data_IF_721797554758
#
_entry.id   IF_721797554758
#
_cell.length_a   1.000
_cell.length_b   1.000
_cell.length_c   1.000
_cell.angle_alpha   90.00
_cell.angle_beta   90.00
_cell.angle_gamma   90.00
#
_symmetry.space_group_name_H-M   'P 1'
#
loop_
_entity.id
_entity.type
_entity.pdbx_description
1 polymer ?
#
# COMPACT_ATOMS: atom_id res chain seq x y z
N UNK A 1 -23.19 2.16 -12.79
CA UNK A 1 -23.42 0.90 -12.87
C UNK A 1 -22.51 0.62 -11.03
N UNK A 2 -23.54 -0.44 -10.35
CA UNK A 2 -22.57 -0.64 -9.17
C UNK A 2 -21.20 -1.28 -9.09
N UNK A 3 -20.44 -0.91 -8.35
CA UNK A 3 -19.17 -1.65 -8.59
C UNK A 3 -19.35 -3.15 -8.61
N UNK A 4 -19.91 -3.75 -7.91
CA UNK A 4 -19.91 -5.21 -7.51
C UNK A 4 -20.54 -5.94 -9.14
N UNK A 5 -21.55 -5.03 -9.65
CA UNK A 5 -22.04 -5.59 -10.93
C UNK A 5 -20.74 -4.52 -12.11
N UNK A 6 -20.33 -3.59 -11.72
CA UNK A 6 -18.70 -3.62 -12.97
C UNK A 6 -18.18 -4.79 -12.97
N UNK A 7 -17.90 -5.30 -11.42
CA UNK A 7 -16.74 -6.10 -11.21
C UNK A 7 -17.22 -7.23 -12.01
N UNK A 8 -17.94 -8.09 -11.63
CA UNK A 8 -18.65 -9.41 -12.36
C UNK A 8 -19.09 -9.64 -13.47
N UNK A 9 -19.04 -8.37 -14.24
CA UNK A 9 -18.61 -8.48 -16.20
C UNK A 9 -17.46 -9.20 -16.46
N UNK A 10 -16.04 -9.16 -15.26
CA UNK A 10 -14.77 -9.70 -15.93
C UNK A 10 -14.31 -10.55 -14.47
N UNK A 11 -14.93 -10.69 -13.37
CA UNK A 11 -14.77 -11.35 -12.26
C UNK A 11 -15.87 -12.77 -12.30
N UNK A 12 -14.81 -13.63 -12.11
CA UNK A 12 -15.94 -14.66 -11.08
C UNK A 12 -15.95 -14.35 -9.54
N UNK A 13 -17.34 -14.82 -9.02
CA UNK A 13 -17.88 -13.51 -7.92
C UNK A 13 -16.81 -14.84 -6.47
N UNK A 14 -16.66 -15.42 -6.72
CA UNK A 14 -15.59 -16.33 -5.73
C UNK A 14 -13.90 -15.74 -6.28
N UNK A 15 -13.65 -14.36 -6.40
CA UNK A 15 -12.74 -14.32 -7.13
C UNK A 15 -11.83 -13.80 -5.64
N UNK A 16 -9.91 -13.92 -5.89
CA UNK A 16 -9.45 -14.15 -4.96
C UNK A 16 -8.44 -12.46 -5.20
N UNK A 17 -8.06 -11.84 -4.22
CA UNK A 17 -7.31 -10.53 -4.27
C UNK A 17 -6.27 -10.55 -3.74
N UNK A 18 -5.27 -10.75 -3.69
CA UNK A 18 -3.88 -11.02 -2.98
C UNK A 18 -3.28 -9.55 -3.13
N UNK A 19 -3.54 -9.03 -1.97
CA UNK A 19 -2.74 -7.68 -1.90
C UNK A 19 -1.09 -7.89 -1.01
N UNK A 20 -0.24 -6.72 -0.97
CA UNK A 20 0.93 -6.72 -0.32
C UNK A 20 0.49 -6.46 0.96
N UNK A 21 1.19 -6.88 1.75
CA UNK A 21 1.46 -6.27 3.37
C UNK A 21 0.89 -5.22 4.02
N UNK A 22 0.38 -5.32 5.07
CA UNK A 22 0.33 -3.75 5.52
C UNK A 22 -1.47 -3.53 4.66
N UNK A 23 -1.71 -3.83 3.13
CA UNK A 23 -3.23 -3.96 3.00
C UNK A 23 -4.12 -5.43 2.63
N UNK A 24 -3.89 -6.22 3.15
CA UNK A 24 -4.03 -7.95 3.24
C UNK A 24 -4.33 -7.93 2.13
N UNK A 25 -5.38 -9.26 2.13
CA UNK A 25 -5.99 -9.88 0.64
C UNK A 25 -7.79 -10.43 0.95
N UNK A 26 -8.63 -10.23 0.20
CA UNK A 26 -9.95 -10.50 0.02
C UNK A 26 -10.45 -11.51 -0.70
N UNK A 27 -11.67 -12.39 -0.49
CA UNK A 27 -12.11 -13.20 -0.94
C UNK A 27 -13.85 -13.05 -1.35
N UNK A 28 -14.00 -13.02 -2.70
CA UNK A 28 -15.10 -12.76 -3.63
C UNK A 28 -15.05 -11.41 -3.79
N UNK A 29 -15.71 -11.21 -4.77
CA UNK A 29 -16.41 -9.51 -5.36
C UNK A 29 -16.89 -8.12 -4.26
N UNK A 30 -17.67 -8.60 -3.45
CA UNK A 30 -18.28 -8.39 -2.22
C UNK A 30 -17.47 -7.69 -1.62
N UNK A 31 -16.32 -8.75 -1.01
CA UNK A 31 -15.57 -8.77 0.08
C UNK A 31 -14.17 -7.48 -0.34
N UNK A 32 -14.08 -7.50 -1.52
CA UNK A 32 -12.74 -7.15 -2.64
C UNK A 32 -13.10 -5.59 -2.85
N UNK A 33 -14.66 -5.63 -3.42
CA UNK A 33 -15.20 -4.41 -3.16
C UNK A 33 -15.29 -3.48 -2.01
N UNK A 34 -15.71 -3.57 -0.80
CA UNK A 34 -16.00 -3.49 0.45
C UNK A 34 -14.68 -3.07 1.45
N UNK A 35 -13.68 -4.48 1.23
CA UNK A 35 -12.45 -3.89 1.73
C UNK A 35 -11.22 -3.09 0.99
N UNK A 36 -10.78 -3.45 -0.57
CA UNK A 36 -9.91 -2.92 -1.03
C UNK A 36 -10.16 -1.88 -2.45
N UNK A 37 -10.90 -1.85 -2.80
CA UNK A 37 -11.60 -1.26 -4.01
C UNK A 37 -12.40 0.01 -3.85
N UNK A 38 -13.52 -0.03 -3.03
CA UNK A 38 -13.84 1.15 -2.56
C UNK A 38 -12.98 1.89 -1.60
N UNK A 39 -12.42 1.86 -0.74
CA UNK A 39 -11.51 2.18 0.32
C UNK A 39 -10.37 2.80 -0.49
N UNK A 40 -9.69 2.26 -1.63
CA UNK A 40 -8.64 2.65 -2.44
C UNK A 40 -9.44 3.99 -3.29
N UNK A 41 -10.57 3.79 -4.00
CA UNK A 41 -10.76 4.46 -4.86
C UNK A 41 -11.24 6.00 -4.15
N UNK A 42 -11.85 6.17 -2.66
CA UNK A 42 -12.08 7.11 -2.17
C UNK A 42 -10.67 7.29 -1.57
N UNK A 43 -9.63 6.90 -0.94
CA UNK A 43 -8.51 7.33 -0.90
C UNK A 43 -7.34 7.95 -1.72
N UNK A 44 -7.67 7.87 -3.24
CA UNK A 44 -6.89 7.95 -4.33
C UNK A 44 -7.42 8.88 -5.02
N UNK A 45 -7.30 10.47 -5.79
CA UNK A 45 -7.87 11.40 -6.47
C UNK A 45 -6.93 11.51 -7.16
N UNK A 46 -7.44 12.28 -8.38
CA UNK A 46 -6.89 12.68 -9.94
C UNK A 46 -5.54 11.80 -9.86
N UNK A 47 -6.00 10.42 -10.39
CA UNK A 47 -5.54 9.81 -11.03
C UNK A 47 -5.02 9.64 -12.38
N UNK A 48 -3.58 9.58 -12.65
CA UNK A 48 -3.05 9.52 -14.07
C UNK A 48 -3.53 8.25 -15.02
N UNK A 49 -3.81 8.03 -16.38
CA UNK A 49 -3.63 7.24 -17.17
C UNK A 49 -2.84 6.06 -16.82
N UNK A 50 -2.94 4.89 -16.58
CA UNK A 50 -1.82 3.53 -16.37
C UNK A 50 -0.72 3.69 -17.51
N UNK A 51 0.30 3.39 -17.05
CA UNK A 51 1.55 3.89 -17.84
C UNK A 51 2.06 2.16 -17.91
N UNK A 52 1.74 1.26 -18.69
CA UNK A 52 2.84 0.32 -18.40
C UNK A 52 4.01 -0.02 -19.18
N UNK A 53 5.10 -0.25 -18.87
CA UNK A 53 6.49 -0.52 -19.08
C UNK A 53 6.43 -1.91 -19.84
N UNK A 54 5.84 -2.81 -19.72
CA UNK A 54 5.30 -4.38 -19.46
C UNK A 54 3.98 -5.17 -19.58
N UNK A 55 3.96 -5.72 -20.64
CA UNK A 55 2.46 -6.51 -20.51
C UNK A 55 2.81 -7.86 -20.85
N UNK A 56 2.58 -8.77 -20.24
CA UNK A 56 2.85 -10.16 -20.50
C UNK A 56 1.67 -11.21 -20.00
N UNK A 57 1.33 -12.34 -21.25
CA UNK A 57 0.74 -13.16 -20.71
C UNK A 57 1.18 -14.47 -21.63
N UNK A 58 0.71 -15.78 -20.58
CA UNK A 58 1.38 -17.12 -20.31
C UNK A 58 -0.01 -17.83 -19.93
N UNK A 59 -0.52 -18.75 -20.89
CA UNK A 59 -1.89 -19.79 -20.69
C UNK A 59 -2.47 -19.33 -19.93
N UNK A 60 -2.64 -19.53 -18.95
CA UNK A 60 -4.05 -18.31 -18.12
C UNK A 60 -3.41 -17.89 -17.22
N UNK A 61 -2.27 -17.17 -17.22
CA UNK A 61 -1.67 -16.02 -16.70
C UNK A 61 -1.56 -14.49 -17.35
N UNK A 62 -1.60 -13.63 -16.57
CA UNK A 62 -1.24 -12.12 -17.58
C UNK A 62 -0.88 -11.77 -16.67
N UNK A 63 -0.37 -10.33 -16.63
CA UNK A 63 -0.18 -9.15 -15.88
C UNK A 63 0.31 -8.01 -16.59
N UNK A 64 0.89 -7.18 -15.89
CA UNK A 64 1.58 -5.81 -16.01
C UNK A 64 2.46 -5.16 -15.23
N UNK A 65 3.21 -4.08 -15.79
CA UNK A 65 3.93 -3.74 -14.35
C UNK A 65 4.58 -2.28 -14.59
N UNK A 66 4.80 -0.94 -14.09
CA UNK A 66 5.09 0.05 -14.38
C UNK A 66 5.66 0.97 -13.41
N UNK A 67 6.81 1.82 -13.72
CA UNK A 67 7.48 2.59 -12.69
C UNK A 67 7.24 4.25 -13.33
N UNK A 68 6.59 5.24 -12.74
CA UNK A 68 5.04 4.50 -12.11
C UNK A 68 4.22 3.79 -12.94
N UNK A 69 3.76 3.11 -12.47
CA UNK A 69 2.28 2.21 -13.37
C UNK A 69 1.11 3.35 -13.14
N UNK A 70 1.21 4.41 -12.00
CA UNK A 70 0.26 5.39 -11.93
C UNK A 70 0.83 6.59 -11.19
N UNK A 71 0.45 8.08 -11.09
CA UNK A 71 0.23 9.08 -10.15
C UNK A 71 -0.97 9.50 -9.89
N UNK A 72 -1.16 9.95 -8.50
CA UNK A 72 -2.45 10.04 -8.03
C UNK A 72 -2.13 11.01 -7.04
N UNK A 73 -3.10 11.82 -6.25
CA UNK A 73 -3.13 12.56 -5.14
C UNK A 73 -4.13 11.90 -3.91
N UNK A 74 -3.10 11.89 -2.78
CA UNK A 74 -3.84 10.88 -1.69
C UNK A 74 -4.60 12.20 -0.97
N UNK A 75 -6.00 11.42 -0.72
CA UNK A 75 -6.95 12.34 -0.26
C UNK A 75 -6.84 11.59 1.27
N UNK A 76 -6.21 11.31 2.05
CA UNK A 76 -6.26 10.89 3.71
C UNK A 76 -6.97 9.35 3.84
N UNK A 77 -6.76 8.38 4.90
CA UNK A 77 -7.45 7.43 5.18
C UNK A 77 -6.81 6.25 4.60
N UNK A 78 -6.05 6.24 3.70
CA UNK A 78 -5.34 5.00 3.36
C UNK A 78 -4.61 4.48 4.20
N UNK A 79 -4.24 3.24 4.68
CA UNK A 79 -3.11 2.90 5.65
C UNK A 79 -3.23 3.91 6.83
N UNK A 80 -4.38 4.38 7.56
CA UNK A 80 -4.52 5.58 8.05
C UNK A 80 -3.90 6.98 8.13
N UNK A 81 -3.38 7.20 7.15
CA UNK A 81 -2.54 8.18 6.63
C UNK A 81 -3.58 9.35 6.34
N UNK A 82 -2.82 10.44 6.95
CA UNK A 82 -3.41 12.03 6.28
C UNK A 82 -3.20 11.86 5.21
N UNK A 83 -3.93 12.72 4.42
CA UNK A 83 -3.91 13.98 2.85
C UNK A 83 -2.75 14.62 2.87
N UNK A 84 -2.44 14.59 1.50
CA UNK A 84 -1.29 14.90 0.88
C UNK A 84 -1.63 15.92 -0.20
N UNK A 85 -0.71 16.75 -0.56
CA UNK A 85 -0.87 17.72 -1.70
C UNK A 85 0.09 17.40 -2.70
N UNK A 86 1.11 16.39 -1.92
CA UNK A 86 2.28 16.08 -3.19
C UNK A 86 1.66 15.11 -4.28
N UNK A 87 2.05 14.85 -5.38
CA UNK A 87 1.35 13.74 -6.39
C UNK A 87 2.03 13.04 -5.97
N UNK A 88 1.81 11.53 -5.34
CA UNK A 88 2.39 10.25 -5.63
C UNK A 88 2.35 9.39 -6.38
N UNK A 89 3.81 8.61 -6.75
CA UNK A 89 3.98 7.77 -7.88
C UNK A 89 4.12 6.21 -7.60
N UNK A 90 2.91 5.49 -7.88
CA UNK A 90 2.46 4.28 -7.62
C UNK A 90 3.20 3.48 -8.58
N UNK A 91 4.18 2.39 -7.49
CA UNK A 91 4.61 1.43 -8.32
C UNK A 91 3.93 0.31 -8.19
N UNK A 92 4.03 -0.64 -9.52
CA UNK A 92 2.68 -1.74 -9.68
C UNK A 92 3.18 -2.66 -10.05
N UNK A 93 3.35 -3.87 -9.69
CA UNK A 93 3.33 -5.21 -10.35
C UNK A 93 1.81 -5.72 -9.84
N UNK A 94 1.41 -6.16 -11.46
CA UNK A 94 -0.22 -6.73 -11.35
C UNK A 94 0.06 -8.07 -12.21
N UNK A 95 -0.79 -8.89 -11.45
CA UNK A 95 -0.32 -10.24 -11.72
C UNK A 95 -2.24 -11.12 -12.08
N UNK A 96 -2.62 -11.58 -13.16
CA UNK A 96 -4.21 -12.02 -12.86
C UNK A 96 -3.81 -13.66 -13.39
N UNK A 97 -4.91 -14.40 -12.78
CA UNK A 97 -5.35 -15.73 -13.27
C UNK A 97 -6.83 -15.20 -13.59
N UNK A 98 -6.85 -16.12 -14.76
CA UNK A 98 -8.42 -16.80 -15.39
C UNK A 98 -8.33 -17.70 -15.31
N UNK A 99 -9.76 -18.19 -15.14
CA UNK A 99 -10.46 -19.45 -15.09
C UNK A 99 -11.60 -19.26 -16.01
N UNK A 100 -12.26 -20.18 -17.23
CA UNK A 100 -12.44 -19.96 -18.31
C UNK A 100 -12.82 -18.57 -18.60
N UNK A 101 -13.55 -17.51 -19.08
CA UNK A 101 -14.03 -16.43 -19.67
C UNK A 101 -13.75 -15.19 -18.80
N UNK A 102 -13.49 -15.63 -17.60
CA UNK A 102 -13.48 -14.42 -16.27
C UNK A 102 -11.82 -14.36 -15.51
N UNK A 103 -11.67 -13.58 -14.91
CA UNK A 103 -10.83 -13.39 -13.90
C UNK A 103 -10.75 -14.05 -12.25
N UNK A 104 -10.15 -14.67 -12.06
CA UNK A 104 -10.47 -15.62 -10.71
C UNK A 104 -9.41 -14.86 -9.46
N UNK A 105 -8.12 -15.02 -9.92
CA UNK A 105 -7.14 -14.48 -8.65
C UNK A 105 -6.28 -13.23 -9.35
N UNK A 106 -5.56 -12.24 -8.38
CA UNK A 106 -5.25 -11.37 -8.75
C UNK A 106 -4.00 -11.10 -7.57
N UNK A 107 -2.46 -10.98 -8.02
CA UNK A 107 -1.32 -10.57 -7.14
C UNK A 107 -1.12 -9.63 -7.50
N UNK A 108 -1.55 -8.49 -6.05
CA UNK A 108 -0.79 -7.52 -6.39
C UNK A 108 0.29 -7.10 -5.68
N UNK A 109 1.83 -6.16 -5.86
CA UNK A 109 2.62 -5.85 -5.56
C UNK A 109 2.50 -4.52 -5.55
N UNK A 110 2.52 -3.67 -4.52
CA UNK A 110 2.89 -2.42 -4.61
C UNK A 110 3.72 -2.01 -3.18
N UNK A 111 4.93 -0.60 -4.26
CA UNK A 111 6.09 0.05 -3.48
C UNK A 111 5.67 0.54 -2.48
N UNK A 112 5.05 0.40 -1.50
CA UNK A 112 4.13 1.48 -0.27
C UNK A 112 5.62 1.82 0.26
N UNK A 113 6.59 1.64 0.52
CA UNK A 113 7.61 2.20 0.96
C UNK A 113 8.45 3.64 0.10
N UNK A 114 8.43 3.47 -0.95
CA UNK A 114 8.20 4.27 -2.14
C UNK A 114 7.33 5.24 -2.13
N UNK A 115 6.19 4.71 -2.44
CA UNK A 115 4.80 5.95 -2.42
C UNK A 115 5.24 6.84 -0.65
N UNK A 116 5.08 6.43 0.07
CA UNK A 116 5.31 7.19 1.47
C UNK A 116 6.26 7.82 1.49
N UNK A 117 7.18 7.96 0.55
CA UNK A 117 8.41 8.47 0.55
C UNK A 117 8.95 9.85 0.05
N UNK A 118 7.91 9.31 -1.44
CA UNK A 118 7.67 10.29 -1.97
C UNK A 118 6.83 11.36 -1.36
N UNK A 119 5.72 11.29 -0.91
CA UNK A 119 4.72 11.93 0.25
C UNK A 119 5.49 12.64 1.64
N UNK A 120 6.59 12.23 1.58
CA UNK A 120 7.72 12.86 2.36
C UNK A 120 7.87 12.15 3.90
N UNK A 121 7.66 11.08 3.80
CA UNK A 121 7.31 10.08 5.04
C UNK A 121 8.38 8.95 4.49
N UNK A 122 9.47 9.26 5.28
CA UNK A 122 10.66 7.83 5.15
C UNK A 122 10.74 6.75 5.97
N UNK A 123 9.78 5.71 6.00
CA UNK A 123 9.53 4.75 6.73
C UNK A 123 10.43 4.10 6.91
N UNK A 124 11.67 4.08 6.11
CA UNK A 124 13.10 3.12 6.60
C UNK A 124 13.97 3.85 7.58
N UNK A 125 14.12 5.31 6.96
CA UNK A 125 15.05 6.21 8.19
C UNK A 125 14.11 6.42 9.42
N UNK A 126 12.86 6.54 9.56
CA UNK A 126 12.51 6.25 11.32
C UNK A 126 12.42 5.19 11.18
N UNK A 127 12.63 3.74 10.68
CA UNK A 127 12.56 2.08 11.46
C UNK A 127 13.88 2.27 12.56
N UNK A 128 14.86 2.84 11.93
CA UNK A 128 16.86 3.04 12.18
C UNK A 128 16.44 3.71 13.38
N UNK A 129 15.68 4.59 13.65
CA UNK A 129 15.20 5.30 14.99
C UNK A 129 15.01 5.12 16.19
N UNK A 130 14.18 3.68 15.59
CA UNK A 130 13.37 2.74 17.02
C UNK A 130 14.69 2.01 17.69
N UNK A 131 14.89 2.48 18.63
CA UNK A 131 16.11 1.13 19.36
C UNK A 131 15.80 -0.14 19.48
N UNK A 132 16.29 -0.82 18.94
CA UNK A 132 14.98 -2.76 19.14
C UNK A 132 15.41 -2.58 21.04
N UNK A 133 13.87 -2.88 21.00
CA UNK A 133 13.40 -3.42 22.21
C UNK A 133 14.01 -2.80 23.66
N UNK A 134 13.33 -1.87 24.33
CA UNK A 134 13.32 -1.28 25.46
C UNK A 134 14.88 -0.14 25.85
N UNK A 135 15.41 0.09 25.36
CA UNK A 135 16.40 0.61 25.20
C UNK A 135 15.95 1.96 25.53
N UNK A 136 15.43 2.41 26.41
CA UNK A 136 14.81 3.87 27.32
C UNK A 136 15.90 4.74 27.17
N UNK A 137 16.37 5.63 26.39
CA UNK A 137 17.11 6.60 26.36
C UNK A 137 17.83 7.20 27.56
N UNK A 138 18.02 7.04 28.69
CA UNK A 138 17.71 7.65 30.17
C UNK A 138 17.92 9.02 29.02
N UNK A 139 17.58 10.32 29.72
CA UNK A 139 17.46 11.26 29.67
C UNK A 139 18.71 11.45 31.39
N UNK A 140 19.98 11.74 30.77
CA UNK A 140 20.54 11.87 31.59
C UNK A 140 20.22 13.72 32.26
N UNK A 141 19.39 13.63 32.87
CA UNK A 141 19.36 14.51 34.14
C UNK A 141 20.23 15.33 34.83
N UNK A 142 20.77 15.96 34.28
CA UNK A 142 22.41 16.77 34.95
C UNK A 142 21.76 17.38 36.36
N UNK A 143 22.15 16.28 37.21
CA UNK A 143 21.82 17.10 38.49
C UNK A 143 22.31 16.14 39.49
N UNK A 144 23.77 16.62 40.25
CA UNK A 144 24.41 15.70 41.17
C UNK A 144 26.25 16.38 41.15
N UNK A 145 25.98 17.42 41.90
CA UNK A 145 27.62 17.27 42.84
C UNK A 145 27.34 18.40 43.65
N UNK A 146 27.03 17.85 45.04
CA UNK A 146 27.20 18.16 46.05
C UNK A 146 28.33 17.36 46.94
N UNK A 147 29.42 17.43 47.17
CA UNK A 147 30.48 16.96 47.79
C UNK A 147 29.95 17.33 49.50
N UNK A 148 30.24 15.88 50.51
CA UNK A 148 30.40 15.63 52.01
C UNK A 148 31.71 15.54 51.77
N UNK A 149 32.61 16.34 52.33
CA UNK A 149 33.76 16.29 53.04
C UNK A 149 33.16 15.92 54.58
N UNK A 150 33.84 14.61 55.17
CA UNK A 150 33.73 14.73 56.21
C UNK A 150 35.65 14.28 56.96
N UNK A 151 35.88 14.69 57.45
CA UNK A 151 37.11 14.30 58.73
C UNK A 151 36.50 15.21 60.30
#
# INVERSE_FOLDING_TARGET
>A
MPLEEELARSWNDDMIWWGPAGIGATYTIERYAKQHSSPFRAAFTDRSKTNHICRMAKGNFGGFFGWPNFTTIHAGGFMGMPASDKRGEMRVIDIYRREGEKLSENWISIDLLHFWKGLGVDILSRTTQIPPNGAVRQMRTRIGYYQTKHA
#
